data_IF_144553826679
#
_entry.id   IF_144553826679
#
_cell.length_a   1.000
_cell.length_b   1.000
_cell.length_c   1.000
_cell.angle_alpha   90.00
_cell.angle_beta   90.00
_cell.angle_gamma   90.00
#
_symmetry.space_group_name_H-M   'P 1'
#
loop_
_entity.id
_entity.type
_entity.pdbx_description
1 polymer ?
#
# COMPACT_ATOMS: atom_id res chain seq x y z
N UNK A 1 -7.42 43.59 -43.17
CA UNK A 1 -8.15 42.48 -44.32
C UNK A 1 -6.92 41.16 -43.56
N UNK A 2 -7.81 39.92 -43.17
CA UNK A 2 -7.47 38.60 -43.07
C UNK A 2 -6.16 38.63 -42.36
N UNK A 3 -5.92 38.08 -41.81
CA UNK A 3 -4.82 37.10 -40.50
C UNK A 3 -5.83 36.01 -40.14
N UNK A 4 -5.56 35.08 -40.81
CA UNK A 4 -6.29 33.69 -40.73
C UNK A 4 -6.11 32.24 -38.96
N UNK A 5 -7.92 32.41 -38.83
CA UNK A 5 -7.20 31.17 -37.89
C UNK A 5 -6.46 30.29 -37.80
N UNK A 6 -5.02 30.00 -36.73
CA UNK A 6 -4.79 28.91 -36.61
C UNK A 6 -5.21 28.14 -35.34
N UNK A 7 -5.39 26.74 -35.60
CA UNK A 7 -6.28 26.12 -34.37
C UNK A 7 -5.18 25.84 -33.38
N UNK A 8 -5.78 25.96 -31.88
CA UNK A 8 -5.26 25.36 -30.99
C UNK A 8 -5.03 23.80 -31.13
N UNK A 9 -3.89 23.47 -31.27
CA UNK A 9 -3.37 21.96 -31.08
C UNK A 9 -3.61 21.45 -29.59
N UNK A 10 -4.52 20.19 -29.44
CA UNK A 10 -4.81 19.97 -27.78
C UNK A 10 -4.16 19.00 -27.69
N UNK A 11 -3.05 19.09 -27.23
CA UNK A 11 -2.28 18.15 -26.29
C UNK A 11 -1.53 18.58 -25.26
N UNK A 12 -2.49 18.56 -24.16
CA UNK A 12 -2.36 18.72 -23.21
C UNK A 12 -1.21 17.17 -22.22
N UNK A 13 0.12 17.35 -22.51
CA UNK A 13 0.83 16.50 -22.11
C UNK A 13 0.61 16.53 -20.62
N UNK A 14 0.13 15.52 -20.44
CA UNK A 14 -0.64 14.44 -18.86
C UNK A 14 1.48 14.63 -18.34
N UNK A 15 1.10 15.87 -17.10
CA UNK A 15 1.39 15.91 -15.80
C UNK A 15 2.91 15.42 -15.59
N UNK A 16 3.70 16.32 -15.48
CA UNK A 16 5.41 15.76 -15.26
C UNK A 16 5.48 14.84 -13.41
N UNK A 17 6.32 14.33 -13.72
CA UNK A 17 6.28 13.59 -12.22
C UNK A 17 6.99 13.78 -11.03
N UNK A 18 7.21 14.93 -10.82
CA UNK A 18 7.56 15.78 -10.24
C UNK A 18 6.44 16.73 -9.34
N UNK A 19 5.17 16.55 -9.66
CA UNK A 19 4.01 17.02 -8.96
C UNK A 19 3.57 16.04 -8.39
N UNK A 20 3.77 14.77 -7.98
CA UNK A 20 2.76 13.70 -7.62
C UNK A 20 3.10 13.43 -5.98
N UNK A 21 4.40 14.41 -5.63
CA UNK A 21 4.49 13.61 -4.08
C UNK A 21 3.65 14.76 -3.16
N UNK A 22 2.90 15.94 -4.02
CA UNK A 22 2.34 17.28 -3.55
C UNK A 22 0.61 17.70 -3.54
N UNK A 23 0.36 16.10 -4.54
CA UNK A 23 -0.83 16.41 -4.98
C UNK A 23 -2.07 15.32 -4.31
N UNK A 24 -1.02 13.86 -3.62
CA UNK A 24 -1.71 13.00 -3.37
C UNK A 24 -1.80 12.82 -1.75
N UNK A 25 -3.19 12.79 -1.15
CA UNK A 25 -3.78 12.52 0.18
C UNK A 25 -2.78 11.35 0.36
N UNK A 26 -2.41 11.40 1.90
CA UNK A 26 -1.60 10.25 2.54
C UNK A 26 -2.30 9.14 2.24
N UNK A 27 -2.13 8.21 1.79
CA UNK A 27 -2.52 6.80 2.01
C UNK A 27 -2.30 5.99 2.92
N UNK A 28 -2.72 6.14 4.33
CA UNK A 28 -1.81 5.18 5.43
C UNK A 28 -1.81 4.02 4.92
N UNK A 29 -0.49 3.34 4.70
CA UNK A 29 -0.18 1.78 4.33
C UNK A 29 -0.65 0.96 5.47
N UNK A 30 0.62 1.25 6.63
CA UNK A 30 0.21 0.30 8.07
C UNK A 30 0.58 1.07 9.52
N UNK A 31 0.32 0.99 10.31
CA UNK A 31 1.14 0.75 11.95
C UNK A 31 1.83 -0.53 12.33
N UNK A 32 3.01 0.25 12.73
CA UNK A 32 3.59 -0.35 13.69
C UNK A 32 4.65 0.05 15.01
N UNK A 33 3.98 -1.06 16.04
CA UNK A 33 4.66 -0.42 17.50
C UNK A 33 5.64 -1.42 17.78
N UNK A 34 6.40 -0.94 18.31
CA UNK A 34 7.91 -1.54 18.87
C UNK A 34 7.95 -0.93 20.98
N UNK A 35 8.26 -2.10 20.99
CA UNK A 35 8.41 -1.44 22.48
C UNK A 35 10.18 -1.91 22.82
N UNK A 36 10.81 -1.03 22.83
CA UNK A 36 12.54 -0.81 23.27
C UNK A 36 13.05 -1.33 24.29
N UNK A 37 14.17 -2.18 24.97
CA UNK A 37 14.49 -2.69 25.75
C UNK A 37 15.38 -1.30 26.11
N UNK A 38 15.58 -0.64 27.67
CA UNK A 38 16.57 0.43 28.16
C UNK A 38 18.20 0.40 27.28
N UNK A 39 18.27 1.43 26.52
CA UNK A 39 19.87 0.93 25.67
C UNK A 39 20.16 3.05 26.55
N UNK A 40 22.02 2.49 26.08
CA UNK A 40 22.66 4.06 25.75
C UNK A 40 23.45 4.57 24.78
N UNK A 41 23.31 5.52 24.42
CA UNK A 41 23.58 5.52 23.18
C UNK A 41 22.55 5.86 21.76
N UNK A 42 22.90 5.08 21.26
CA UNK A 42 21.60 4.75 19.99
C UNK A 42 21.52 3.09 19.63
N UNK A 43 19.99 3.03 19.23
CA UNK A 43 19.82 1.64 19.27
C UNK A 43 18.98 2.11 17.91
N UNK A 44 19.22 0.97 17.04
CA UNK A 44 18.32 0.97 16.17
C UNK A 44 17.33 -0.62 16.00
N UNK A 45 15.89 -0.04 17.17
CA UNK A 45 14.88 -1.49 16.47
C UNK A 45 14.33 -1.88 15.06
N UNK A 46 14.30 -2.47 14.96
CA UNK A 46 13.89 -3.30 13.61
C UNK A 46 11.91 -3.90 13.98
N UNK A 47 11.42 -2.93 14.01
CA UNK A 47 9.61 -2.93 14.45
C UNK A 47 9.60 -3.65 12.64
N UNK A 48 8.64 -5.29 13.24
CA UNK A 48 7.86 -5.44 11.78
C UNK A 48 7.06 -5.18 11.41
N UNK A 49 7.37 -4.90 10.02
CA UNK A 49 6.60 -3.88 9.27
C UNK A 49 5.62 -5.19 8.66
N UNK A 50 4.41 -5.28 8.56
CA UNK A 50 4.09 -6.86 8.15
C UNK A 50 3.67 -6.00 6.13
N UNK A 51 4.53 -6.63 5.55
CA UNK A 51 4.30 -6.45 4.19
C UNK A 51 3.49 -7.68 3.56
N UNK A 52 2.49 -7.33 4.13
CA UNK A 52 1.23 -8.12 3.72
C UNK A 52 0.75 -6.75 2.49
N UNK A 53 -0.27 -7.55 1.64
CA UNK A 53 -1.21 -6.60 0.85
C UNK A 53 -2.44 -6.72 1.75
N UNK A 54 -2.41 -6.49 3.26
CA UNK A 54 -3.49 -6.53 3.72
C UNK A 54 -4.18 -5.55 4.39
N UNK A 55 -3.32 -4.24 4.52
CA UNK A 55 -4.15 -3.35 5.57
C UNK A 55 -5.01 -1.94 4.86
N UNK A 56 -4.04 -1.86 3.27
CA UNK A 56 -5.25 -0.75 3.07
C UNK A 56 -5.27 -1.18 1.47
N UNK A 57 -6.57 -1.13 0.72
CA UNK A 57 -7.42 -1.43 -0.51
C UNK A 57 -6.36 -0.30 -1.57
N UNK A 58 -6.70 1.16 -1.06
CA UNK A 58 -6.07 1.63 -1.85
C UNK A 58 -4.55 2.18 -1.85
N UNK A 59 -3.86 1.48 -0.71
CA UNK A 59 -2.30 1.44 -0.85
C UNK A 59 -2.28 0.41 -2.01
N UNK A 60 -2.38 -0.54 -1.62
CA UNK A 60 -2.40 -2.25 -2.67
C UNK A 60 -2.97 -2.19 -3.98
N UNK A 61 -3.88 -1.05 -4.50
CA UNK A 61 -3.97 -0.48 -5.56
C UNK A 61 -3.27 0.14 -6.15
N UNK A 62 -2.44 0.95 -5.16
CA UNK A 62 -1.68 2.10 -5.72
C UNK A 62 -0.23 1.41 -6.46
N UNK A 63 -0.06 0.63 -5.18
CA UNK A 63 1.33 0.20 -5.19
C UNK A 63 0.79 -1.15 -6.66
N UNK A 64 -0.05 -1.88 -6.55
CA UNK A 64 -0.25 -2.21 -8.06
C UNK A 64 0.32 -1.78 -9.08
N UNK A 65 -0.86 -0.57 -9.68
CA UNK A 65 -0.45 0.31 -10.63
C UNK A 65 0.71 1.03 -11.05
N UNK A 66 1.73 0.29 -9.59
CA UNK A 66 3.24 0.67 -10.41
C UNK A 66 3.70 -0.45 -11.05
N UNK A 67 4.91 0.03 -12.14
CA UNK A 67 5.29 -1.27 -12.92
C UNK A 67 6.57 -1.06 -12.41
N UNK A 68 7.07 0.36 -12.57
CA UNK A 68 8.92 0.46 -12.40
C UNK A 68 8.46 2.23 -11.10
N UNK A 69 9.73 2.04 -11.13
CA UNK A 69 10.15 3.41 -9.97
C UNK A 69 10.16 3.08 -8.60
N UNK A 70 9.43 4.46 -7.81
CA UNK A 70 10.19 4.60 -6.70
C UNK A 70 8.65 4.94 -5.71
N UNK A 71 8.04 3.91 -4.48
CA UNK A 71 7.22 4.31 -4.14
C UNK A 71 7.69 5.46 -3.00
N UNK A 72 6.86 6.48 -2.63
CA UNK A 72 6.81 7.68 -1.31
C UNK A 72 5.96 7.19 -0.37
N UNK A 73 7.40 6.61 0.35
CA UNK A 73 6.69 6.55 1.74
C UNK A 73 7.13 7.73 2.75
N UNK A 74 6.00 7.51 4.15
CA UNK A 74 6.03 8.73 4.95
C UNK A 74 5.77 8.47 6.31
N UNK A 75 7.12 7.70 6.97
CA UNK A 75 6.92 7.66 8.25
C UNK A 75 6.53 8.41 9.09
N UNK A 76 5.73 8.62 9.82
CA UNK A 76 5.32 9.13 11.35
C UNK A 76 5.49 8.51 12.58
N UNK A 77 6.12 9.20 13.41
CA UNK A 77 6.64 8.62 14.97
C UNK A 77 5.91 9.34 16.02
N UNK A 78 5.16 8.44 16.55
CA UNK A 78 4.34 8.83 17.73
C UNK A 78 4.76 7.67 19.06
N UNK A 79 4.85 8.05 20.28
CA UNK A 79 5.20 6.87 21.13
C UNK A 79 5.33 8.20 22.59
N UNK A 80 6.65 7.50 23.57
CA UNK A 80 6.91 7.87 24.80
C UNK A 80 8.22 7.04 24.88
N UNK A 81 9.46 8.54 25.11
CA UNK A 81 10.41 8.12 25.66
C UNK A 81 10.70 8.04 27.05
N UNK A 82 11.20 6.99 27.77
CA UNK A 82 11.47 7.10 29.32
C UNK A 82 12.97 7.05 29.35
N UNK A 83 13.30 8.40 30.28
CA UNK A 83 14.85 8.54 30.57
C UNK A 83 14.93 8.71 31.93
N UNK A 84 16.90 8.56 32.58
CA UNK A 84 16.66 9.15 33.79
C UNK A 84 17.50 10.67 33.35
N UNK A 85 16.89 11.62 34.13
CA UNK A 85 17.54 12.69 34.63
C UNK A 85 18.86 12.69 35.45
N UNK A 86 20.19 14.07 35.20
CA UNK A 86 21.11 14.05 36.06
C UNK A 86 20.98 13.45 37.54
N UNK A 87 20.03 13.54 38.13
CA UNK A 87 19.58 13.37 39.43
C UNK A 87 19.47 11.51 39.77
N UNK A 88 18.91 10.89 38.69
CA UNK A 88 18.74 9.23 38.69
C UNK A 88 17.10 9.68 38.33
N UNK A 89 16.39 10.66 38.55
CA UNK A 89 14.53 9.92 38.28
C UNK A 89 14.22 9.86 37.06
N UNK A 90 13.00 9.00 37.34
CA UNK A 90 12.71 8.41 36.34
C UNK A 90 11.42 9.47 35.51
N UNK A 91 12.29 9.75 33.86
CA UNK A 91 11.27 10.99 33.71
C UNK A 91 10.33 10.44 32.16
N UNK A 92 9.43 11.23 32.09
CA UNK A 92 8.99 10.43 30.53
C UNK A 92 8.58 11.38 29.76
N UNK A 93 8.83 11.61 28.20
CA UNK A 93 8.54 12.77 27.18
C UNK A 93 8.23 11.93 26.20
N UNK A 94 6.59 12.31 25.23
CA UNK A 94 6.56 11.98 24.07
C UNK A 94 7.14 12.07 23.12
N UNK A 95 7.68 11.62 22.05
CA UNK A 95 8.18 11.72 20.73
C UNK A 95 7.57 12.63 19.91
N UNK A 96 8.32 13.70 19.72
CA UNK A 96 7.24 15.00 18.62
C UNK A 96 6.62 14.61 17.79
N UNK A 97 5.41 14.79 17.96
CA UNK A 97 4.86 14.58 16.62
C UNK A 97 5.43 14.95 15.13
N UNK A 98 6.07 15.96 14.72
CA UNK A 98 6.60 16.71 13.89
C UNK A 98 8.06 15.53 13.38
N UNK A 99 8.58 14.59 13.80
CA UNK A 99 9.46 13.59 13.72
C UNK A 99 9.00 12.80 12.76
N UNK A 100 8.97 13.39 11.39
CA UNK A 100 8.44 12.64 10.14
C UNK A 100 10.06 12.01 9.16
N UNK A 101 9.92 10.76 8.85
CA UNK A 101 10.95 10.51 7.98
C UNK A 101 10.63 10.12 6.75
N UNK A 102 10.89 10.85 5.77
CA UNK A 102 10.68 10.05 4.08
C UNK A 102 11.46 9.12 3.64
N UNK A 103 11.02 7.96 2.82
CA UNK A 103 12.01 6.99 2.52
C UNK A 103 10.99 6.46 0.70
N UNK A 104 12.06 6.48 0.01
CA UNK A 104 11.86 5.98 -1.45
C UNK A 104 11.61 4.48 -1.06
N UNK A 105 11.04 3.96 -1.38
CA UNK A 105 10.58 2.10 -1.71
C UNK A 105 10.84 1.94 -2.72
N UNK A 106 12.00 0.98 -3.45
CA UNK A 106 12.08 0.60 -4.76
C UNK A 106 11.09 -0.20 -5.28
N UNK A 107 10.32 0.14 -5.62
CA UNK A 107 8.54 -0.79 -6.63
C UNK A 107 9.51 -2.36 -6.73
N UNK A 108 10.59 -2.36 -7.19
CA UNK A 108 10.90 -3.82 -7.50
C UNK A 108 11.77 -4.70 -5.89
N UNK A 109 12.01 -3.60 -5.22
CA UNK A 109 12.36 -4.09 -3.88
C UNK A 109 10.52 -4.54 -2.72
N UNK A 110 9.86 -3.52 -3.03
CA UNK A 110 8.40 -3.64 -2.49
C UNK A 110 7.81 -5.40 -3.46
N UNK A 111 7.82 -5.11 -4.36
CA UNK A 111 7.77 -6.59 -5.31
C UNK A 111 8.07 -8.28 -4.52
N UNK A 112 9.85 -8.08 -4.02
CA UNK A 112 10.62 -8.75 -4.11
C UNK A 112 9.93 -9.21 -2.48
N UNK A 113 9.33 -8.48 -1.76
CA UNK A 113 9.23 -8.91 -0.77
C UNK A 113 7.61 -8.92 -0.82
N UNK A 114 6.87 -8.51 -1.62
CA UNK A 114 5.40 -9.43 -1.52
C UNK A 114 5.55 -10.64 -2.17
N UNK A 115 6.11 -10.97 -3.20
CA UNK A 115 6.02 -12.41 -3.68
C UNK A 115 6.89 -13.12 -2.86
N UNK A 116 7.92 -12.81 -1.54
CA UNK A 116 8.50 -13.95 -0.93
C UNK A 116 7.19 -13.89 0.40
N UNK A 117 6.54 -13.09 0.73
CA UNK A 117 5.29 -13.43 1.76
C UNK A 117 4.00 -14.12 1.12
N UNK A 118 4.14 -13.57 -0.30
CA UNK A 118 2.67 -14.60 -0.92
C UNK A 118 3.21 -14.40 -2.18
N UNK A 119 3.95 -15.65 -2.76
CA UNK A 119 4.59 -15.87 -4.26
C UNK A 119 3.37 -16.15 -5.87
N UNK A 120 1.90 -16.33 -5.27
CA UNK A 120 1.31 -16.68 -6.31
C UNK A 120 -0.11 -16.03 -5.83
N UNK A 121 -0.15 -15.14 -5.24
CA UNK A 121 -1.47 -15.01 -4.84
C UNK A 121 -1.63 -13.23 -5.48
N UNK A 122 -3.10 -13.09 -5.47
CA UNK A 122 -3.37 -11.89 -6.20
C UNK A 122 -4.70 -11.28 -5.41
N UNK A 123 -5.12 -9.92 -5.08
CA UNK A 123 -6.15 -9.99 -4.35
C UNK A 123 -6.85 -8.93 -4.97
N UNK A 124 -8.17 -9.97 -5.27
CA UNK A 124 -9.19 -9.19 -5.80
C UNK A 124 -10.57 -8.67 -4.73
N UNK A 125 -10.69 -7.17 -5.08
CA UNK A 125 -11.19 -6.93 -4.61
C UNK A 125 -13.02 -6.38 -5.23
N UNK A 126 -13.96 -7.43 -4.14
CA UNK A 126 -15.68 -7.38 -4.62
C UNK A 126 -16.02 -6.39 -3.84
N UNK A 127 -17.23 -5.92 -4.60
CA UNK A 127 -18.35 -5.59 -3.66
C UNK A 127 -18.94 -6.48 -2.77
N UNK A 128 -19.51 -6.42 -1.98
CA UNK A 128 -19.95 -7.14 -0.88
C UNK A 128 -21.34 -7.59 -1.46
N UNK A 129 -22.00 -7.16 -2.26
CA UNK A 129 -23.23 -7.97 -2.92
C UNK A 129 -22.75 -8.88 -3.78
N UNK A 130 -21.34 -8.47 -4.84
CA UNK A 130 -20.88 -9.57 -5.81
C UNK A 130 -20.16 -10.38 -5.08
N UNK A 131 -19.79 -10.23 -3.98
CA UNK A 131 -18.80 -11.05 -3.10
C UNK A 131 -19.91 -12.54 -2.15
N UNK A 132 -20.96 -12.51 -1.98
CA UNK A 132 -22.35 -12.85 -1.63
C UNK A 132 -22.95 -13.73 -2.40
N UNK A 133 -22.82 -13.19 -3.84
CA UNK A 133 -22.97 -13.83 -5.00
C UNK A 133 -22.46 -14.82 -5.79
N UNK A 134 -20.93 -14.62 -5.38
CA UNK A 134 -20.07 -15.37 -5.95
C UNK A 134 -19.96 -16.62 -4.40
N UNK A 135 -20.23 -16.29 -3.30
CA UNK A 135 -20.18 -17.18 -2.02
C UNK A 135 -21.70 -18.52 -2.54
N UNK A 136 -22.38 -17.84 -2.37
CA UNK A 136 -23.39 -18.41 -3.39
C UNK A 136 -23.72 -19.16 -4.79
N UNK A 137 -22.97 -18.84 -5.53
CA UNK A 137 -22.14 -19.32 -6.88
C UNK A 137 -21.50 -20.76 -6.07
N UNK A 138 -20.45 -20.71 -5.04
CA UNK A 138 -19.63 -21.39 -4.93
C UNK A 138 -20.38 -22.53 -3.66
N UNK A 139 -21.48 -22.60 -3.35
CA UNK A 139 -22.30 -23.00 -2.66
C UNK A 139 -23.13 -24.02 -3.85
N UNK A 140 -23.74 -23.37 -4.87
CA UNK A 140 -24.67 -24.15 -5.63
C UNK A 140 -23.84 -25.14 -6.47
N UNK A 141 -22.45 -24.81 -7.01
CA UNK A 141 -22.04 -25.66 -7.72
C UNK A 141 -20.99 -26.86 -6.52
N UNK A 142 -21.34 -26.81 -5.59
CA UNK A 142 -20.10 -27.85 -4.42
C UNK A 142 -18.65 -27.46 -4.32
N UNK A 143 -18.46 -26.39 -4.43
CA UNK A 143 -17.32 -26.12 -5.07
C UNK A 143 -16.22 -25.80 -3.48
N UNK A 144 -15.08 -26.16 -3.01
CA UNK A 144 -14.05 -26.10 -2.41
C UNK A 144 -13.54 -24.92 -1.66
N UNK A 145 -12.93 -24.06 -3.20
CA UNK A 145 -12.58 -22.84 -2.73
C UNK A 145 -13.14 -21.27 -3.59
N UNK A 146 -12.67 -20.60 -3.25
CA UNK A 146 -13.31 -19.24 -3.74
C UNK A 146 -12.46 -19.25 -5.15
N UNK A 147 -11.11 -19.55 -5.52
CA UNK A 147 -10.48 -20.13 -6.51
C UNK A 147 -10.88 -21.07 -7.53
N UNK A 148 -11.46 -22.19 -7.33
CA UNK A 148 -12.92 -23.05 -7.98
C UNK A 148 -13.69 -22.51 -8.52
N UNK A 149 -14.63 -21.45 -8.06
CA UNK A 149 -15.42 -20.43 -7.97
C UNK A 149 -15.01 -19.83 -9.55
N UNK A 150 -13.83 -18.86 -9.08
CA UNK A 150 -13.47 -17.88 -10.30
C UNK A 150 -13.09 -18.72 -11.58
N UNK A 151 -12.34 -20.14 -11.19
CA UNK A 151 -12.13 -20.76 -12.40
C UNK A 151 -13.11 -21.24 -13.22
N UNK A 152 -13.78 -22.02 -12.72
CA UNK A 152 -15.17 -22.05 -12.79
C UNK A 152 -16.09 -21.18 -13.91
N UNK A 153 -16.03 -20.29 -13.59
CA UNK A 153 -16.66 -18.98 -14.01
C UNK A 153 -16.22 -18.24 -15.79
N UNK A 154 -14.75 -18.72 -15.03
CA UNK A 154 -13.66 -18.46 -15.92
C UNK A 154 -13.75 -19.66 -17.48
N UNK A 155 -13.55 -20.68 -17.11
CA UNK A 155 -13.69 -21.97 -17.95
C UNK A 155 -15.36 -21.89 -18.88
N UNK A 156 -16.22 -21.46 -17.59
CA UNK A 156 -17.75 -21.88 -18.31
C UNK A 156 -17.94 -20.42 -19.44
N UNK A 157 -17.28 -19.20 -19.01
CA UNK A 157 -17.27 -18.07 -20.73
C UNK A 157 -16.73 -18.60 -21.62
N UNK A 158 -15.21 -18.54 -21.38
CA UNK A 158 -14.35 -19.28 -22.69
C UNK A 158 -15.04 -20.11 -23.95
N UNK A 159 -15.55 -21.19 -22.92
CA UNK A 159 -16.38 -22.35 -24.04
C UNK A 159 -18.27 -21.38 -24.31
N UNK A 160 -18.50 -20.81 -23.99
CA UNK A 160 -19.29 -20.30 -24.58
C UNK A 160 -18.60 -18.92 -25.70
N UNK A 161 -17.67 -18.63 -25.71
CA UNK A 161 -17.32 -17.33 -26.65
C UNK A 161 -16.35 -18.21 -27.83
N UNK A 162 -16.05 -19.37 -27.05
CA UNK A 162 -15.67 -20.37 -28.51
C UNK A 162 -16.54 -20.80 -29.46
#
# INVERSE_FOLDING_TARGET
MAEADDVPDGRKTRHAPARWGTTLRPILWTHTAAVVPPFTGECMPAPPVPCSYDFNVAASQYFHGLEEGEIALRLQFSGTVFYRDGAGALQSAPIPLHNEATYRLPVALWRDMTTRNDPNGAWLCLRGDVFDRLARFRTRRGLTSREQAVTSLLDGLEEDIS
#
